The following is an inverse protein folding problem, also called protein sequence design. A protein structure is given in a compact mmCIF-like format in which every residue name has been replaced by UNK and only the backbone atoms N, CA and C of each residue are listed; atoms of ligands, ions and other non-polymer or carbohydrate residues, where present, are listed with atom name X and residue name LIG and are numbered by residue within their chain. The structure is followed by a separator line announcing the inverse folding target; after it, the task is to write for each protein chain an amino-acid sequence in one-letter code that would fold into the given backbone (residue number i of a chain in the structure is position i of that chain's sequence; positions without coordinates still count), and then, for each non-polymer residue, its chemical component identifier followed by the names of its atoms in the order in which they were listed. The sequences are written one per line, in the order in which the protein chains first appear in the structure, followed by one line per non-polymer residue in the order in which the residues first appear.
data_IF_635372819801
#
_entry.id   IF_635372819801
#
_cell.length_a   1.000
_cell.length_b   1.000
_cell.length_c   1.000
_cell.angle_alpha   90.00
_cell.angle_beta   90.00
_cell.angle_gamma   90.00
#
_symmetry.space_group_name_H-M   'P 1'
#
loop_
_entity.id
_entity.type
_entity.pdbx_description
1 polymer ?
#
# COMPACT_ATOMS: atom_id res chain seq x y z
N UNK A 1 9.48 -2.62 -17.50
CA UNK A 1 9.14 -3.45 -15.70
C UNK A 1 8.25 -2.72 -15.61
N UNK A 2 6.74 -3.68 -15.37
CA UNK A 2 5.57 -2.34 -14.63
C UNK A 2 6.06 -2.79 -12.62
N UNK A 3 5.61 -1.85 -12.09
CA UNK A 3 4.98 -1.66 -10.63
C UNK A 3 4.19 -2.80 -10.27
N UNK A 4 4.13 -3.55 -9.81
CA UNK A 4 3.26 -4.49 -9.44
C UNK A 4 2.03 -3.67 -8.41
N UNK A 5 2.77 -2.65 -7.80
CA UNK A 5 1.63 -1.87 -6.93
C UNK A 5 1.07 -0.44 -7.06
N UNK A 6 1.65 0.29 -8.02
CA UNK A 6 1.15 1.24 -8.53
C UNK A 6 1.27 1.46 -9.96
N UNK A 7 1.52 0.41 -10.67
CA UNK A 7 0.94 -0.04 -12.05
C UNK A 7 2.16 0.76 -13.01
N UNK A 8 3.03 1.57 -12.36
CA UNK A 8 4.28 2.83 -13.39
C UNK A 8 4.81 2.09 -14.31
N UNK A 9 5.09 2.25 -15.46
CA UNK A 9 5.38 1.70 -16.32
C UNK A 9 6.43 2.98 -17.36
N UNK A 10 7.89 2.72 -16.47
CA UNK A 10 8.73 3.65 -16.79
C UNK A 10 8.34 3.70 -18.86
N UNK A 11 8.90 4.95 -19.16
CA UNK A 11 9.04 5.36 -20.56
C UNK A 11 10.22 4.73 -21.52
N UNK A 12 10.29 4.32 -22.32
CA UNK A 12 11.69 3.18 -23.06
C UNK A 12 13.26 4.58 -22.70
N UNK A 13 14.18 3.89 -21.80
CA UNK A 13 15.31 4.25 -21.32
C UNK A 13 15.45 5.38 -20.51
N UNK A 14 14.43 5.29 -19.51
CA UNK A 14 14.15 5.94 -18.58
C UNK A 14 14.00 4.72 -17.16
N UNK A 15 14.56 5.43 -15.65
CA UNK A 15 14.48 4.12 -14.90
C UNK A 15 13.10 4.06 -14.39
N UNK A 16 12.94 2.90 -13.54
CA UNK A 16 11.61 2.47 -13.53
C UNK A 16 11.77 1.86 -11.88
N UNK A 17 10.66 1.71 -11.48
CA UNK A 17 10.62 0.99 -9.76
C UNK A 17 9.96 -0.15 -9.72
N UNK A 18 10.52 -1.05 -8.48
CA UNK A 18 9.92 -2.04 -8.25
C UNK A 18 8.87 -2.26 -6.93
N UNK A 19 8.31 -3.07 -6.83
CA UNK A 19 7.70 -3.27 -5.50
C UNK A 19 8.44 -2.62 -3.70
N UNK A 20 9.72 -2.97 -4.25
CA UNK A 20 10.53 -2.81 -2.75
C UNK A 20 10.62 -1.01 -2.66
N UNK A 21 10.51 0.12 -3.90
CA UNK A 21 10.79 0.92 -3.99
C UNK A 21 9.82 1.98 -4.42
N UNK A 22 8.46 1.26 -4.52
CA UNK A 22 7.37 1.72 -4.63
C UNK A 22 6.86 2.65 -3.51
N UNK A 23 6.98 4.12 -3.93
CA UNK A 23 6.59 5.06 -2.75
C UNK A 23 4.95 5.10 -2.60
N UNK A 24 3.96 4.01 -3.22
CA UNK A 24 2.93 3.21 -2.35
C UNK A 24 3.10 1.98 -1.73
N UNK A 25 4.49 1.73 -1.68
CA UNK A 25 4.48 0.48 -0.74
C UNK A 25 3.88 0.01 0.02
N UNK A 26 3.44 0.97 1.52
CA UNK A 26 3.03 1.16 2.35
C UNK A 26 1.73 0.39 2.72
N UNK A 27 1.95 -0.30 3.41
CA UNK A 27 0.50 -1.37 3.52
C UNK A 27 0.39 -0.95 5.66
N UNK A 28 -1.26 -1.37 5.85
CA UNK A 28 -1.32 -1.73 7.39
C UNK A 28 -0.27 -2.66 8.16
N UNK A 29 -0.40 -2.10 9.44
CA UNK A 29 0.38 -2.55 10.69
C UNK A 29 -0.52 -4.17 10.54
N UNK A 30 -0.16 -5.32 10.23
CA UNK A 30 -0.44 -6.48 10.72
C UNK A 30 -1.16 -6.80 12.26
N UNK A 31 0.48 -6.65 12.84
CA UNK A 31 0.21 -6.78 14.66
C UNK A 31 -1.18 -5.74 14.92
N UNK A 32 -2.05 -4.93 14.24
CA UNK A 32 -3.09 -3.92 14.36
C UNK A 32 -4.38 -4.22 13.62
N UNK A 33 -3.84 -5.54 13.14
CA UNK A 33 -5.30 -6.33 12.22
C UNK A 33 -6.57 -6.69 13.32
N UNK A 34 -7.50 -6.93 13.50
CA UNK A 34 -8.15 -8.00 14.01
C UNK A 34 -7.70 -9.69 13.68
N UNK A 35 -7.83 -10.41 15.13
CA UNK A 35 -6.84 -11.55 14.90
C UNK A 35 -7.53 -12.58 14.15
N UNK A 36 -8.33 -12.88 13.42
CA UNK A 36 -8.99 -13.27 12.37
C UNK A 36 -8.91 -13.21 11.15
N UNK A 37 -7.80 -12.16 11.02
CA UNK A 37 -7.76 -11.73 10.03
C UNK A 37 -6.25 -12.46 9.15
N UNK A 38 -6.37 -12.56 7.66
CA UNK A 38 -5.40 -13.02 7.13
C UNK A 38 -3.57 -13.11 7.19
N UNK A 39 -3.31 -11.64 7.18
CA UNK A 39 -2.60 -11.13 7.82
C UNK A 39 -2.26 -10.98 8.91
N UNK A 40 -2.92 -11.23 10.04
CA UNK A 40 -2.56 -10.60 11.26
C UNK A 40 -1.31 -11.65 11.91
N UNK A 41 -0.77 -10.93 12.65
CA UNK A 41 0.32 -11.56 13.99
C UNK A 41 0.27 -11.17 15.18
N UNK A 42 0.25 -12.20 15.83
CA UNK A 42 -0.36 -11.79 17.42
C UNK A 42 0.95 -11.19 18.15
N UNK A 43 0.71 -10.09 18.98
CA UNK A 43 1.47 -9.38 20.13
C UNK A 43 1.33 -7.47 19.51
N UNK A 44 2.40 -6.85 20.30
CA UNK A 44 2.36 -5.57 20.14
C UNK A 44 2.99 -5.09 19.08
N UNK A 45 2.88 -4.17 18.35
CA UNK A 45 3.91 -3.33 17.51
C UNK A 45 4.73 -2.56 18.06
N UNK A 46 5.96 -3.02 18.05
CA UNK A 46 7.33 -2.35 18.78
C UNK A 46 7.82 -1.15 17.72
N UNK A 47 7.69 -1.38 16.81
CA UNK A 47 8.23 -0.15 15.57
C UNK A 47 7.74 1.31 16.13
N UNK A 48 8.90 2.19 15.91
CA UNK A 48 8.63 3.80 16.39
C UNK A 48 8.00 3.95 15.24
N UNK A 49 8.56 3.97 14.03
CA UNK A 49 7.97 4.16 12.57
C UNK A 49 7.04 3.41 12.01
N UNK A 50 6.44 2.88 13.11
CA UNK A 50 4.85 2.23 12.48
C UNK A 50 4.00 2.81 11.59
N UNK A 51 3.32 3.06 10.66
CA UNK A 51 1.91 3.34 10.15
C UNK A 51 1.15 3.54 11.19
N UNK A 52 1.21 2.76 11.92
CA UNK A 52 -0.24 2.83 13.16
C UNK A 52 -0.04 4.23 13.92
N UNK A 53 1.56 4.66 14.19
CA UNK A 53 1.61 5.55 14.92
C UNK A 53 1.32 7.03 13.94
N UNK A 54 0.96 6.77 12.70
CA UNK A 54 1.06 8.12 11.77
C UNK A 54 -0.33 8.31 11.89
N UNK A 55 -0.57 10.00 11.29
CA UNK A 55 -1.66 10.27 11.23
C UNK A 55 -2.13 10.79 9.98
N UNK A 56 -3.17 10.28 9.85
CA UNK A 56 -3.51 10.51 7.89
C UNK A 56 -3.64 12.13 8.01
N UNK A 57 -3.33 12.87 6.74
CA UNK A 57 -3.17 13.98 6.21
C UNK A 57 -5.05 14.21 5.88
N UNK A 58 -5.00 12.86 5.02
CA UNK A 58 -6.94 12.84 4.37
C UNK A 58 -8.15 13.11 5.46
N UNK A 59 -8.01 11.87 6.61
CA UNK A 59 -9.36 12.01 7.15
C UNK A 59 -8.73 12.65 9.07
N UNK A 60 -7.74 12.87 9.20
CA UNK A 60 -6.76 13.66 10.47
C UNK A 60 -6.92 12.72 11.37
N UNK A 61 -7.70 11.13 11.30
CA UNK A 61 -7.18 9.87 12.15
C UNK A 61 -5.83 9.59 12.52
N UNK A 62 -5.39 9.05 13.36
CA UNK A 62 -4.04 8.04 14.17
C UNK A 62 -4.43 6.71 13.52
N UNK A 63 -3.56 5.82 12.96
CA UNK A 63 -3.67 4.68 12.83
C UNK A 63 -2.94 4.15 11.37
N UNK A 64 -2.73 5.19 10.26
CA UNK A 64 -2.26 5.25 9.30
C UNK A 64 -2.17 6.30 8.45
N UNK A 65 -1.44 6.49 7.34
CA UNK A 65 -1.22 7.36 6.42
C UNK A 65 -2.04 7.91 5.94
N UNK A 66 -1.84 8.92 4.95
CA UNK A 66 -3.06 8.73 3.55
C UNK A 66 -2.75 7.94 2.13
N UNK A 67 -1.65 7.33 1.89
CA UNK A 67 -0.97 6.02 1.11
C UNK A 67 -1.28 5.01 1.79
N UNK A 68 -1.53 4.54 2.81
CA UNK A 68 -1.54 3.31 3.41
C UNK A 68 -2.61 2.25 2.59
N UNK A 69 -2.00 1.53 2.41
CA UNK A 69 -3.05 0.44 1.54
C UNK A 69 -3.58 -0.58 2.84
N UNK A 70 -4.50 -1.01 2.18
CA UNK A 70 -5.46 -2.22 2.82
C UNK A 70 -4.50 -3.69 3.04
N UNK A 71 -4.32 -4.39 3.49
CA UNK A 71 -3.45 -5.78 3.83
C UNK A 71 -5.35 -6.75 3.04
N UNK A 72 -5.57 -6.70 1.81
CA UNK A 72 -6.36 -7.15 1.32
C UNK A 72 -5.70 -8.62 0.59
N UNK A 73 -6.21 -9.62 0.33
CA UNK A 73 -6.05 -10.97 0.01
C UNK A 73 -6.07 -10.75 -2.02
N UNK A 74 -6.71 -10.28 -2.10
CA UNK A 74 -6.83 -9.54 -3.85
C UNK A 74 -5.33 -8.72 -3.98
N UNK A 75 -4.82 -7.74 -3.10
CA UNK A 75 -3.62 -6.87 -3.16
C UNK A 75 -2.66 -7.85 -2.72
N UNK A 76 -2.70 -8.43 -1.90
CA UNK A 76 -1.29 -9.00 -1.18
C UNK A 76 -1.35 -10.55 -0.94
N UNK A 77 -0.06 -11.08 -0.70
CA UNK A 77 0.12 -12.33 -0.30
C UNK A 77 1.19 -12.38 0.73
N UNK A 78 1.53 -13.69 1.56
CA UNK A 78 2.43 -13.75 2.34
C UNK A 78 3.10 -14.92 1.75
N UNK A 79 5.02 -14.51 1.60
CA UNK A 79 5.58 -15.38 0.88
C UNK A 79 5.87 -16.37 2.21
N UNK A 80 6.74 -17.02 1.40
CA UNK A 80 6.94 -18.61 2.62
C UNK A 80 7.83 -18.27 3.83
N UNK A 81 8.49 -17.05 4.12
CA UNK A 81 8.73 -16.43 4.99
C UNK A 81 7.98 -15.50 5.81
N UNK A 82 6.34 -15.75 5.48
CA UNK A 82 5.81 -14.84 6.20
C UNK A 82 5.70 -13.09 6.06
N UNK A 83 6.47 -12.74 4.70
CA UNK A 83 6.60 -11.70 4.36
C UNK A 83 5.34 -10.95 3.50
N UNK A 84 4.87 -9.91 4.13
CA UNK A 84 3.69 -9.40 2.78
C UNK A 84 4.29 -8.75 1.32
N UNK A 85 4.01 -9.70 0.19
CA UNK A 85 4.16 -9.19 -1.43
C UNK A 85 2.90 -8.57 -2.30
N UNK A 86 2.93 -8.39 -3.05
CA UNK A 86 2.04 -8.09 -3.66
C UNK A 86 1.58 -9.44 -4.32
N UNK A 87 -0.17 -9.59 -4.24
CA UNK A 87 -0.07 -10.18 -5.10
C UNK A 87 -0.26 -10.90 -6.74
N UNK A 88 -0.28 -12.04 -7.13
CA UNK A 88 -0.01 -11.57 -9.24
C UNK A 88 -1.32 -11.74 -9.46
N UNK A 89 -2.60 -11.55 -8.64
CA UNK A 89 -3.46 -11.33 -9.14
C UNK A 89 -4.01 -9.66 -9.15
N UNK A 90 -2.99 -8.73 -8.35
CA UNK A 90 -2.84 -7.55 -8.14
C UNK A 90 -2.30 -6.49 -9.65
N UNK A 91 -2.30 -7.73 -10.60
CA UNK A 91 -0.88 -7.35 -11.41
C UNK A 91 -1.76 -5.73 -12.45
N UNK A 92 -2.91 -6.65 -12.97
CA UNK A 92 -4.24 -6.32 -13.76
C UNK A 92 -4.73 -5.41 -13.07
N UNK A 93 -4.84 -5.42 -12.10
CA UNK A 93 -6.38 -4.39 -11.17
C UNK A 93 -5.32 -3.03 -11.05
N UNK A 94 -6.04 -1.96 -11.13
CA UNK A 94 -5.65 -0.58 -11.29
C UNK A 94 -6.58 -0.44 -9.93
N UNK A 95 -5.64 0.29 -8.81
CA UNK A 95 -5.63 0.86 -7.20
C UNK A 95 -7.45 1.78 -7.41
N UNK A 96 -7.83 1.27 -6.08
CA UNK A 96 -9.03 2.14 -6.32
C UNK A 96 -9.18 2.54 -4.74
N UNK A 97 -10.33 3.50 -4.13
CA UNK A 97 -9.96 3.76 -2.89
C UNK A 97 -10.48 2.77 -1.40
N UNK A 98 -10.90 1.59 -2.39
CA UNK A 98 -11.03 0.73 -1.49
C UNK A 98 -9.96 -0.38 -0.83
N UNK A 99 -8.67 0.00 -2.16
CA UNK A 99 -7.13 -0.29 -1.49
C UNK A 99 -6.80 0.42 -0.63
N UNK A 100 -7.31 1.47 0.18
CA UNK A 100 -6.84 2.23 0.73
C UNK A 100 -7.20 2.43 2.53
N UNK A 101 -6.55 2.40 3.15
CA UNK A 101 -7.31 2.19 4.31
C UNK A 101 -8.26 3.86 5.38
N UNK A 102 -7.70 4.51 4.74
CA UNK A 102 -8.27 5.70 4.93
C UNK A 102 -9.96 5.67 3.75
N UNK A 103 -10.69 5.54 4.63
CA UNK A 103 -12.94 5.66 4.59
C UNK A 103 -13.00 7.11 3.85
N UNK A 104 -12.42 7.88 3.62
CA UNK A 104 -12.32 9.24 3.19
C UNK A 104 -11.84 9.27 1.82
N UNK A 105 -10.94 8.35 1.48
CA UNK A 105 -10.34 8.18 0.08
C UNK A 105 -11.55 8.30 -1.03
N UNK A 106 -11.66 9.29 -1.93
CA UNK A 106 -12.14 8.47 -3.20
C UNK A 106 -11.37 8.40 -4.02
N UNK A 107 -12.34 7.66 -5.18
CA UNK A 107 -11.04 7.06 -6.22
C UNK A 107 -10.45 8.09 -7.26
N UNK A 108 -11.02 9.59 -7.44
CA UNK A 108 -10.57 10.57 -7.31
C UNK A 108 -9.32 11.01 -6.51
N UNK A 109 -9.37 10.72 -5.62
CA UNK A 109 -8.24 11.47 -4.59
C UNK A 109 -6.89 10.22 -4.94
N UNK A 110 -7.44 9.11 -5.35
CA UNK A 110 -6.22 7.60 -5.70
C UNK A 110 -5.85 7.59 -7.03
N UNK A 111 -6.51 8.52 -8.18
CA UNK A 111 -6.13 8.79 -9.44
C UNK A 111 -5.29 9.85 -9.40
N UNK A 112 -5.48 11.41 -8.49
CA UNK A 112 -4.67 12.46 -8.33
C UNK A 112 -3.25 11.87 -7.86
N UNK A 113 -3.34 10.45 -6.15
CA UNK A 113 -2.40 10.46 -5.90
C UNK A 113 -1.30 9.42 -6.55
N UNK A 114 -1.83 8.84 -7.57
CA UNK A 114 -1.07 7.85 -8.44
C UNK A 114 -0.53 8.85 -9.10
N UNK A 115 -0.89 9.78 -9.99
CA UNK A 115 -0.53 10.77 -11.09
C UNK A 115 0.24 10.85 -10.35
N UNK A 116 0.34 12.10 -9.44
CA UNK A 116 1.64 12.40 -8.77
C UNK A 116 2.82 11.94 -8.31
N UNK A 117 2.87 10.33 -8.01
CA UNK A 117 3.39 9.34 -7.74
C UNK A 117 4.17 9.04 -8.96
N UNK A 118 3.57 9.07 -10.02
CA UNK A 118 4.03 8.32 -11.29
C UNK A 118 5.32 9.39 -11.90
N UNK A 119 4.71 10.87 -11.86
CA UNK A 119 5.59 12.33 -11.97
C UNK A 119 6.78 11.99 -10.72
N UNK A 120 6.84 11.79 -9.65
CA UNK A 120 8.10 12.27 -8.81
C UNK A 120 8.95 10.63 -9.22
N UNK A 121 8.45 9.63 -9.79
CA UNK A 121 8.88 8.72 -9.88
C UNK A 121 9.94 8.62 -11.68
N UNK A 122 9.87 9.69 -11.89
CA UNK A 122 10.18 10.06 -13.50
C UNK A 122 11.70 10.19 -13.83
#
# INVERSE_FOLDING_TARGET
MTCPICHFEPAPGRPGHGARTCPLKQHECRRHLPAEHPFAVVGPCFNPGCVSAAVCAGCGLKGHSAITQKLSIGRWTLNNFGSVRPSIMSADVALRKRDFACSLYTDRDVADLLEATHLSSS
#
